data_IF_481178115290
#
_entry.id   IF_481178115290
#
_cell.length_a   1.000
_cell.length_b   1.000
_cell.length_c   1.000
_cell.angle_alpha   90.00
_cell.angle_beta   90.00
_cell.angle_gamma   90.00
#
_symmetry.space_group_name_H-M   'P 1'
#
loop_
_entity.id
_entity.type
_entity.pdbx_description
1 polymer ?
#
# COMPACT_ATOMS: atom_id res chain seq x y z
N UNK A 1 -8.51 8.42 8.45
CA UNK A 1 -7.73 7.97 6.93
C UNK A 1 -7.62 7.07 6.78
N UNK A 2 -6.81 5.98 7.04
CA UNK A 2 -6.83 4.64 6.36
C UNK A 2 -7.93 3.84 6.12
N UNK A 3 -8.58 4.18 6.93
CA UNK A 3 -10.26 2.88 6.52
C UNK A 3 -10.91 3.42 5.24
N UNK A 4 -10.90 5.06 4.70
CA UNK A 4 -11.81 5.42 3.52
C UNK A 4 -11.14 5.07 2.71
N UNK A 5 -9.73 5.32 2.41
CA UNK A 5 -8.66 4.94 1.25
C UNK A 5 -8.67 3.43 0.93
N UNK A 6 -8.75 2.17 2.24
CA UNK A 6 -8.64 0.77 1.69
C UNK A 6 -10.50 0.75 1.33
N UNK A 7 -11.10 1.08 1.82
CA UNK A 7 -12.94 0.81 1.20
C UNK A 7 -12.71 1.51 -0.04
N UNK A 8 -12.57 2.63 -0.27
CA UNK A 8 -12.84 3.09 -1.30
C UNK A 8 -11.96 2.11 -2.98
N UNK A 9 -10.84 1.57 -2.10
CA UNK A 9 -9.53 1.27 -3.31
C UNK A 9 -9.58 -0.09 -3.68
N UNK A 10 -9.58 -1.07 -2.58
CA UNK A 10 -9.48 -2.35 -2.13
C UNK A 10 -10.05 -2.98 -3.58
N UNK A 11 -11.55 -3.22 -3.73
CA UNK A 11 -12.50 -3.61 -4.69
C UNK A 11 -11.87 -3.63 -6.29
N UNK A 12 -11.47 -1.84 -6.37
CA UNK A 12 -11.30 -1.35 -7.44
C UNK A 12 -9.78 -1.53 -8.08
N UNK A 13 -9.04 -1.70 -6.68
CA UNK A 13 -7.95 -2.42 -7.38
C UNK A 13 -7.89 -3.56 -7.79
N UNK A 14 -8.46 -4.39 -6.81
CA UNK A 14 -7.85 -5.55 -7.33
C UNK A 14 -8.52 -5.98 -8.79
N UNK A 15 -10.12 -5.49 -9.17
CA UNK A 15 -10.73 -5.55 -10.25
C UNK A 15 -9.37 -4.80 -11.26
N UNK A 16 -9.39 -4.23 -11.52
CA UNK A 16 -8.13 -3.23 -12.37
C UNK A 16 -6.81 -3.91 -12.44
N UNK A 17 -6.43 -4.62 -11.98
CA UNK A 17 -5.30 -5.76 -11.84
C UNK A 17 -5.62 -7.22 -12.11
N UNK A 18 -6.64 -7.58 -12.63
CA UNK A 18 -7.23 -9.07 -12.38
C UNK A 18 -7.11 -9.59 -11.31
N UNK A 19 -6.99 -9.38 -10.06
CA UNK A 19 -6.76 -10.02 -9.40
C UNK A 19 -8.00 -10.56 -8.47
N UNK A 20 -8.35 -11.80 -7.78
CA UNK A 20 -9.14 -12.08 -6.95
C UNK A 20 -8.69 -11.89 -5.64
N UNK A 21 -9.90 -10.52 -4.95
CA UNK A 21 -9.50 -10.39 -3.53
C UNK A 21 -9.09 -11.53 -2.62
N UNK A 22 -10.12 -12.72 -2.93
CA UNK A 22 -9.97 -14.02 -2.14
C UNK A 22 -8.78 -14.61 -2.07
N UNK A 23 -7.61 -14.39 -3.32
CA UNK A 23 -6.34 -15.28 -2.98
C UNK A 23 -5.17 -14.38 -3.39
N UNK A 24 -5.94 -12.75 -3.13
CA UNK A 24 -4.59 -12.12 -3.16
C UNK A 24 -4.21 -11.57 -1.35
N UNK A 25 -3.19 -11.91 -1.15
CA UNK A 25 -2.03 -10.77 0.21
C UNK A 25 -2.46 -9.41 -0.20
N UNK A 26 -2.75 -8.82 0.82
CA UNK A 26 -2.46 -7.04 1.64
C UNK A 26 -1.19 -7.40 2.00
N UNK A 27 -0.59 -6.14 1.49
CA UNK A 27 0.94 -6.21 2.21
C UNK A 27 0.74 -4.45 2.52
N UNK A 28 1.12 -4.35 3.53
CA UNK A 28 1.36 -3.39 4.64
C UNK A 28 1.73 -2.86 5.11
N UNK A 29 2.52 -1.85 5.89
CA UNK A 29 3.59 -1.75 7.07
C UNK A 29 3.06 -2.03 9.00
N UNK A 30 4.01 -2.06 9.45
CA UNK A 30 4.11 -2.15 10.76
C UNK A 30 3.07 -1.11 11.45
N UNK A 31 2.78 0.28 11.04
CA UNK A 31 2.55 1.23 11.56
C UNK A 31 1.06 1.36 12.45
N UNK A 32 1.04 2.24 13.63
CA UNK A 32 -0.15 1.78 14.65
C UNK A 32 -1.60 1.50 14.18
N UNK A 33 -1.94 2.17 13.23
CA UNK A 33 -3.45 2.54 12.50
C UNK A 33 -3.82 1.53 11.96
N UNK A 34 -2.58 0.91 11.04
CA UNK A 34 -2.82 -0.54 10.58
C UNK A 34 -3.06 -1.55 11.39
N UNK A 35 -3.18 -1.61 12.32
CA UNK A 35 -3.59 -2.40 13.83
C UNK A 35 -4.75 -2.68 14.65
N UNK A 36 -5.14 -1.10 14.19
CA UNK A 36 -6.06 -0.98 14.84
C UNK A 36 -7.33 -1.98 14.70
N UNK A 37 -7.88 -1.40 16.13
CA UNK A 37 -9.15 -3.16 15.79
C UNK A 37 -10.28 -2.41 15.02
N UNK A 38 -10.45 -1.61 14.20
CA UNK A 38 -11.46 -1.57 13.33
C UNK A 38 -10.95 -1.69 12.19
N UNK A 39 -9.20 -1.09 11.90
CA UNK A 39 -8.65 -1.70 10.55
C UNK A 39 -8.93 -3.84 10.40
N UNK A 40 -8.54 -4.15 11.88
CA UNK A 40 -8.28 -5.79 11.74
C UNK A 40 -9.75 -6.31 11.44
N UNK A 41 -10.88 -5.87 12.30
CA UNK A 41 -12.51 -6.31 11.96
C UNK A 41 -12.60 -6.20 10.71
N UNK A 42 -12.16 -5.06 9.82
CA UNK A 42 -12.94 -4.69 8.62
C UNK A 42 -12.05 -5.97 7.48
N UNK A 43 -11.02 -5.88 8.10
CA UNK A 43 -10.43 -7.46 6.85
C UNK A 43 -10.88 -8.59 7.32
N UNK A 44 -10.94 -8.91 8.33
CA UNK A 44 -11.38 -10.39 8.65
C UNK A 44 -12.99 -10.38 8.10
N UNK A 45 -13.73 -9.19 8.19
CA UNK A 45 -15.15 -9.03 7.64
C UNK A 45 -15.11 -9.19 6.19
N UNK A 46 -13.99 -8.45 5.92
CA UNK A 46 -14.08 -8.57 3.78
C UNK A 46 -13.29 -9.91 3.26
N UNK A 47 -12.84 -10.71 4.55
CA UNK A 47 -12.28 -12.06 4.54
C UNK A 47 -11.18 -11.32 3.32
N UNK A 48 -10.25 -10.58 3.91
CA UNK A 48 -8.63 -10.02 3.12
C UNK A 48 -7.65 -10.44 4.23
N UNK A 49 -6.72 -11.46 3.04
CA UNK A 49 -5.74 -11.96 3.80
C UNK A 49 -4.52 -10.73 3.82
N UNK A 50 -4.34 -10.53 4.84
CA UNK A 50 -2.87 -10.11 5.44
C UNK A 50 -1.46 -10.55 5.08
N UNK A 51 -0.61 -10.34 4.48
CA UNK A 51 0.63 -10.84 4.63
C UNK A 51 1.44 -9.77 5.92
N UNK A 52 1.29 -11.13 7.42
CA UNK A 52 1.71 -11.09 8.29
C UNK A 52 2.96 -11.33 8.71
N UNK A 53 4.11 -12.00 8.14
CA UNK A 53 4.83 -12.04 8.16
C UNK A 53 6.13 -10.91 7.90
N UNK A 54 6.21 -9.44 8.31
CA UNK A 54 6.96 -8.81 7.92
C UNK A 54 7.81 -7.97 8.80
N UNK A 55 9.22 -8.14 9.14
CA UNK A 55 9.70 -7.92 10.15
C UNK A 55 9.65 -6.31 9.84
N UNK A 56 9.95 -5.80 11.18
CA UNK A 56 9.37 -4.27 11.32
C UNK A 56 10.60 -3.39 11.27
N UNK A 57 10.32 -2.08 10.51
CA UNK A 57 11.20 -1.40 10.07
C UNK A 57 12.62 -1.91 9.19
N UNK A 58 11.65 -2.88 7.83
CA UNK A 58 12.57 -3.22 6.41
C UNK A 58 11.28 -2.53 5.62
N UNK A 59 12.01 -1.47 5.25
CA UNK A 59 11.29 -1.15 3.78
C UNK A 59 12.27 -1.77 3.11
N UNK A 60 13.30 -2.42 2.73
CA UNK A 60 13.76 -2.88 1.46
C UNK A 60 12.92 -4.46 1.24
N UNK A 61 12.10 -4.50 1.93
CA UNK A 61 11.43 -5.98 2.23
C UNK A 61 9.60 -5.22 0.98
N UNK A 62 9.90 -3.90 0.70
CA UNK A 62 8.58 -3.44 0.35
C UNK A 62 8.76 -3.25 -1.27
N UNK A 63 7.82 -3.68 -2.06
CA UNK A 63 8.09 -3.35 -3.76
C UNK A 63 7.42 -2.10 -3.76
N UNK A 64 6.94 -1.24 -2.95
CA UNK A 64 6.51 0.05 -3.46
C UNK A 64 7.42 0.98 -2.96
N UNK A 65 8.61 0.48 -2.47
CA UNK A 65 9.89 1.69 -1.82
C UNK A 65 10.49 1.97 -3.27
N UNK A 66 10.74 0.81 -3.80
CA UNK A 66 11.47 0.70 -5.34
C UNK A 66 10.69 1.79 -6.23
N UNK A 67 9.46 1.37 -6.26
CA UNK A 67 8.23 2.61 -7.14
C UNK A 67 8.40 3.61 -7.00
N UNK A 68 8.37 4.10 -5.52
CA UNK A 68 8.76 5.60 -4.80
C UNK A 68 9.96 6.33 -5.11
N UNK A 69 11.28 5.11 -5.00
CA UNK A 69 12.53 5.78 -5.22
C UNK A 69 12.41 6.15 -6.90
N UNK A 70 11.90 4.83 -7.68
CA UNK A 70 12.04 5.39 -8.82
C UNK A 70 11.15 6.82 -9.44
N UNK A 71 10.22 6.84 -8.58
CA UNK A 71 8.87 8.09 -9.21
C UNK A 71 10.07 9.18 -8.24
N UNK A 72 10.79 9.40 -7.49
CA UNK A 72 11.25 10.35 -6.73
C UNK A 72 12.60 11.24 -7.62
N UNK A 73 13.30 10.06 -8.99
CA UNK A 73 14.14 10.19 -9.39
C UNK A 73 13.45 10.97 -10.50
N UNK A 74 11.88 10.21 -10.67
CA UNK A 74 11.76 11.10 -12.12
C UNK A 74 11.32 12.23 -11.83
N UNK A 75 10.80 12.82 -10.75
CA UNK A 75 10.06 13.34 -10.35
C UNK A 75 11.22 15.00 -10.42
N UNK A 76 12.76 14.55 -9.55
CA UNK A 76 13.78 15.37 -9.71
C UNK A 76 14.49 15.81 -11.09
N UNK A 77 14.49 15.02 -11.99
CA UNK A 77 14.49 15.33 -13.20
C UNK A 77 13.56 15.94 -13.92
N UNK A 78 12.62 16.00 -13.91
CA UNK A 78 10.98 17.03 -14.45
C UNK A 78 11.80 17.94 -13.49
N UNK A 79 12.02 18.67 -12.30
CA UNK A 79 12.17 19.73 -11.56
C UNK A 79 13.34 20.09 -11.93
N UNK A 80 14.19 19.68 -12.22
CA UNK A 80 16.07 20.07 -13.09
C UNK A 80 15.72 20.68 -14.14
N UNK A 81 14.75 20.47 -15.05
CA UNK A 81 14.35 20.50 -16.45
C UNK A 81 13.69 21.56 -16.66
N UNK A 82 12.24 22.20 -15.43
CA UNK A 82 11.89 23.23 -15.61
C UNK A 82 12.68 24.86 -14.90
N UNK A 83 13.46 24.13 -14.34
CA UNK A 83 14.09 25.26 -13.56
C UNK A 83 13.41 25.28 -11.90
N UNK A 84 14.42 25.13 -11.48
CA UNK A 84 13.71 25.34 -9.89
C UNK A 84 12.98 26.86 -9.93
N UNK A 85 12.15 26.90 -9.02
CA UNK A 85 11.49 28.40 -8.63
C UNK A 85 12.45 28.99 -8.22
#
# INVERSE_FOLDING_TARGET
>A
MYMKVLRKNWVKGCSKYNLLPRNTLLMQDNAPWHKSKVALKFLAKQRIKLLEDKPPLSPDLSPIEKVWAWIKNWLGKITMRLGSP
#
